data_IF_684560924930
#
_entry.id   IF_684560924930
#
_cell.length_a   1.000
_cell.length_b   1.000
_cell.length_c   1.000
_cell.angle_alpha   90.00
_cell.angle_beta   90.00
_cell.angle_gamma   90.00
#
_symmetry.space_group_name_H-M   'P 1'
#
loop_
_entity.id
_entity.type
_entity.pdbx_description
1 polymer ?
#
# COMPACT_ATOMS: atom_id res chain seq x y z
N UNK A 1 -16.02 -0.32 14.26
CA UNK A 1 -17.57 0.11 13.52
C UNK A 1 -17.95 0.68 12.12
N UNK A 2 -18.71 0.39 11.18
CA UNK A 2 -18.82 1.80 10.50
C UNK A 2 -20.41 1.90 10.44
N UNK A 3 -20.83 3.29 10.85
CA UNK A 3 -21.92 3.62 10.80
C UNK A 3 -22.00 4.45 9.64
N UNK A 4 -23.27 4.48 8.96
CA UNK A 4 -24.02 5.28 7.79
C UNK A 4 -24.64 6.56 8.54
N UNK A 5 -24.86 7.68 8.44
CA UNK A 5 -26.12 8.37 8.43
C UNK A 5 -27.23 8.77 7.22
N UNK A 6 -28.30 9.17 7.48
CA UNK A 6 -28.73 9.41 6.72
C UNK A 6 -28.84 9.87 5.55
N UNK A 7 -27.94 10.53 5.04
CA UNK A 7 -27.10 11.60 3.73
C UNK A 7 -26.79 10.18 2.96
N UNK A 8 -26.42 8.96 3.91
CA UNK A 8 -25.26 7.81 3.38
C UNK A 8 -23.57 8.13 3.58
N UNK A 9 -23.40 9.51 4.59
CA UNK A 9 -21.96 9.66 4.86
C UNK A 9 -21.82 8.86 5.77
N UNK A 10 -20.48 8.13 5.78
CA UNK A 10 -19.85 6.93 6.91
C UNK A 10 -18.94 7.41 7.46
N UNK A 11 -19.67 7.09 8.98
CA UNK A 11 -18.40 7.13 10.18
C UNK A 11 -17.49 5.95 10.28
N UNK A 12 -16.32 6.23 10.58
CA UNK A 12 -15.87 4.99 11.03
C UNK A 12 -15.40 5.40 12.28
N UNK A 13 -15.67 4.04 13.46
CA UNK A 13 -14.86 4.07 14.52
C UNK A 13 -14.07 2.94 14.73
N UNK A 14 -12.59 3.38 14.97
CA UNK A 14 -11.88 2.79 15.00
C UNK A 14 -11.46 2.34 16.33
N UNK A 15 -11.22 1.37 16.98
CA UNK A 15 -10.74 0.93 18.29
C UNK A 15 -9.34 0.10 17.74
N UNK A 16 -8.23 1.09 17.61
CA UNK A 16 -7.25 0.42 17.05
C UNK A 16 -5.44 0.68 18.22
N UNK A 17 -6.33 1.32 19.24
CA UNK A 17 -5.29 1.85 20.27
C UNK A 17 -4.29 0.83 21.08
N UNK A 18 -5.43 -0.46 21.46
CA UNK A 18 -5.16 -1.80 22.07
C UNK A 18 -5.45 -3.46 21.38
N UNK A 19 -5.04 -2.77 19.76
CA UNK A 19 -5.39 -4.09 18.99
C UNK A 19 -4.26 -4.98 19.20
N UNK A 20 -4.44 -6.34 19.17
CA UNK A 20 -3.25 -7.16 19.00
C UNK A 20 -1.98 -7.22 18.14
N UNK A 21 -2.33 -6.45 16.82
CA UNK A 21 -1.34 -6.22 16.15
C UNK A 21 -0.45 -5.02 16.30
N UNK A 22 -0.55 -4.22 17.75
CA UNK A 22 0.28 -3.37 18.04
C UNK A 22 1.49 -4.13 18.40
N UNK A 23 0.95 -5.05 19.28
CA UNK A 23 2.16 -6.23 19.94
C UNK A 23 2.62 -7.80 19.25
N UNK A 24 2.62 -7.56 17.97
CA UNK A 24 2.68 -8.73 17.20
C UNK A 24 4.70 -9.03 17.30
N UNK A 25 5.01 -7.82 17.69
CA UNK A 25 6.93 -7.84 17.15
C UNK A 25 6.89 -7.83 19.04
N UNK A 26 6.62 -7.47 20.35
CA UNK A 26 6.65 -7.41 21.72
C UNK A 26 7.96 -8.17 21.81
N UNK A 27 9.03 -7.93 22.26
CA UNK A 27 10.16 -8.10 22.85
C UNK A 27 10.58 -8.73 21.89
N UNK A 28 10.89 -8.88 20.83
CA UNK A 28 10.97 -9.56 19.26
C UNK A 28 12.24 -9.03 18.69
N UNK A 29 13.85 -9.26 18.78
CA UNK A 29 14.91 -9.15 18.16
C UNK A 29 14.57 -8.50 16.37
N UNK A 30 15.39 -7.73 15.81
CA UNK A 30 15.28 -7.66 14.24
C UNK A 30 15.61 -8.70 13.58
N UNK A 31 16.40 -9.88 14.33
CA UNK A 31 16.72 -11.19 13.67
C UNK A 31 15.82 -12.03 14.05
N UNK A 32 14.96 -11.94 15.19
CA UNK A 32 13.69 -13.21 15.27
C UNK A 32 12.60 -12.91 13.85
N UNK A 33 12.76 -11.65 13.63
CA UNK A 33 12.08 -11.14 12.86
C UNK A 33 12.22 -11.41 11.29
N UNK A 34 13.22 -10.84 11.29
CA UNK A 34 14.04 -11.46 9.98
C UNK A 34 14.01 -13.21 9.64
N UNK A 35 14.04 -13.84 10.73
CA UNK A 35 13.84 -15.04 10.58
C UNK A 35 12.77 -16.00 10.56
N UNK A 36 11.78 -14.85 10.79
CA UNK A 36 10.52 -15.29 10.46
C UNK A 36 10.22 -14.52 8.94
N UNK A 37 10.55 -13.51 8.13
CA UNK A 37 10.52 -12.85 6.95
C UNK A 37 11.20 -13.68 5.92
N UNK A 38 12.13 -14.21 6.13
CA UNK A 38 12.72 -14.96 5.02
C UNK A 38 12.38 -16.00 4.55
N UNK A 39 10.99 -16.64 5.06
CA UNK A 39 9.90 -17.96 4.68
C UNK A 39 9.66 -17.85 3.64
N UNK A 40 9.42 -16.40 3.41
CA UNK A 40 8.11 -15.99 2.51
C UNK A 40 9.02 -15.67 0.91
N UNK A 41 8.54 -15.35 0.09
CA UNK A 41 9.26 -14.79 -1.79
C UNK A 41 8.52 -13.54 -1.61
N UNK A 42 7.78 -13.41 -0.79
CA UNK A 42 7.00 -11.81 -0.97
C UNK A 42 6.94 -11.56 0.20
N UNK A 43 6.85 -10.08 0.09
CA UNK A 43 6.34 -9.43 1.74
C UNK A 43 5.70 -7.92 1.26
N UNK A 44 4.26 -8.27 1.72
CA UNK A 44 3.33 -6.92 1.24
C UNK A 44 2.92 -6.07 2.69
N UNK A 45 3.45 -4.91 2.70
CA UNK A 45 3.70 -3.97 3.69
C UNK A 45 2.60 -2.89 3.59
N UNK A 46 1.59 -2.98 4.43
CA UNK A 46 1.09 -1.15 4.60
C UNK A 46 1.57 -0.43 5.50
N UNK A 47 1.46 0.80 5.21
CA UNK A 47 2.20 1.37 6.20
C UNK A 47 1.37 1.95 7.69
N UNK A 48 0.11 1.50 7.38
CA UNK A 48 -0.35 1.15 8.96
C UNK A 48 0.13 0.26 9.62
N UNK A 49 0.77 -0.95 9.08
CA UNK A 49 1.39 -2.07 9.95
C UNK A 49 2.98 -1.13 10.54
N UNK A 50 3.27 -0.24 10.30
CA UNK A 50 4.34 0.57 10.52
C UNK A 50 3.92 1.38 11.84
N UNK A 51 3.17 2.38 10.97
CA UNK A 51 2.32 3.70 11.94
C UNK A 51 1.65 3.14 13.76
N UNK A 52 0.77 1.52 13.62
CA UNK A 52 0.93 0.68 14.71
C UNK A 52 1.66 0.70 16.00
N UNK A 53 3.25 0.33 15.16
CA UNK A 53 4.54 -0.74 16.32
C UNK A 53 4.67 0.68 16.56
N UNK A 54 5.11 0.46 17.94
CA UNK A 54 6.07 1.86 18.85
C UNK A 54 7.67 1.59 17.80
N UNK A 55 8.31 2.93 18.49
CA UNK A 55 9.43 2.92 17.76
C UNK A 55 10.66 1.63 17.64
N UNK A 56 10.67 1.49 18.82
CA UNK A 56 12.11 0.17 18.75
C UNK A 56 11.12 -1.39 17.85
N UNK A 57 9.81 -1.46 17.98
CA UNK A 57 9.11 -2.67 17.18
C UNK A 57 9.50 -1.70 15.29
N UNK A 58 9.02 -0.86 15.00
CA UNK A 58 9.05 -0.08 13.91
C UNK A 58 10.68 -0.24 13.34
N UNK A 59 11.66 0.05 14.11
CA UNK A 59 13.16 0.39 14.04
C UNK A 59 13.36 -1.06 13.74
N UNK A 60 13.16 -2.04 14.27
CA UNK A 60 13.06 -3.40 14.47
C UNK A 60 12.86 -4.26 13.52
N UNK A 61 11.67 -3.85 13.10
CA UNK A 61 10.68 -4.32 11.22
C UNK A 61 11.93 -3.64 10.36
N UNK A 62 12.07 -2.80 10.16
CA UNK A 62 12.83 -1.67 9.27
C UNK A 62 14.28 -3.09 9.63
N UNK A 63 15.12 -3.21 10.24
CA UNK A 63 15.95 -3.57 9.85
C UNK A 63 16.14 -5.17 9.57
N UNK A 64 15.28 -5.96 10.09
CA UNK A 64 14.28 -7.31 9.67
C UNK A 64 14.37 -7.29 8.13
N UNK A 65 13.53 -6.24 7.06
CA UNK A 65 13.11 -6.10 6.32
C UNK A 65 14.02 -5.81 5.05
N UNK A 66 15.70 -4.99 5.90
CA UNK A 66 17.01 -4.97 5.33
C UNK A 66 17.78 -6.43 5.27
N UNK A 67 17.51 -7.45 6.18
CA UNK A 67 18.02 -8.56 5.87
C UNK A 67 16.84 -9.53 4.55
N UNK A 68 16.24 -9.42 5.44
CA UNK A 68 15.38 -9.95 4.31
C UNK A 68 14.86 -9.91 2.70
N UNK A 69 15.22 -8.87 2.37
CA UNK A 69 15.79 -8.03 0.91
C UNK A 69 16.02 -8.74 0.30
N UNK A 70 17.39 -9.80 0.87
CA UNK A 70 18.33 -10.07 0.00
C UNK A 70 17.71 -11.37 -0.77
N UNK A 71 16.54 -11.90 -0.03
CA UNK A 71 15.98 -13.17 -0.60
C UNK A 71 14.56 -13.13 -1.11
N UNK A 72 13.97 -12.06 -0.49
CA UNK A 72 12.65 -11.62 -0.77
C UNK A 72 12.37 -10.40 -1.63
N UNK A 73 10.85 -10.17 -2.01
CA UNK A 73 10.09 -9.20 -3.20
C UNK A 73 9.42 -8.91 -2.03
N UNK A 74 9.55 -7.16 -1.56
CA UNK A 74 9.15 -6.25 -1.06
C UNK A 74 8.37 -5.21 -2.11
N UNK A 75 6.97 -5.45 -1.17
CA UNK A 75 5.54 -4.34 -1.95
C UNK A 75 5.49 -3.41 -0.47
N UNK A 76 5.06 -2.33 -0.85
CA UNK A 76 4.68 -1.42 0.11
C UNK A 76 3.87 -0.36 -0.45
N UNK A 77 2.99 0.05 0.11
CA UNK A 77 2.36 0.66 0.50
C UNK A 77 1.61 2.03 1.33
N UNK A 78 2.13 3.11 1.09
CA UNK A 78 2.03 3.71 2.45
C UNK A 78 0.95 4.09 3.20
N UNK A 79 -0.14 4.07 2.70
CA UNK A 79 -1.27 4.05 3.01
C UNK A 79 -1.70 5.14 4.44
N UNK A 80 -0.83 6.15 4.03
CA UNK A 80 -1.02 7.27 5.03
C UNK A 80 -2.36 7.48 6.26
N UNK A 81 -2.13 7.24 7.06
CA UNK A 81 -3.53 7.62 8.40
C UNK A 81 -2.74 8.90 9.45
N UNK A 82 -2.93 10.14 9.28
CA UNK A 82 -2.45 11.11 10.24
C UNK A 82 -2.61 10.37 11.96
N UNK A 83 -3.92 9.89 12.21
CA UNK A 83 -3.97 9.86 13.53
C UNK A 83 -3.08 8.66 14.24
N UNK A 84 -2.26 7.55 12.90
CA UNK A 84 -1.97 6.25 13.60
C UNK A 84 -0.54 6.44 13.91
N UNK A 85 0.32 8.20 13.07
CA UNK A 85 1.53 8.50 13.93
C UNK A 85 2.06 8.79 14.87
N UNK A 86 2.70 9.21 15.35
CA UNK A 86 2.98 10.05 16.10
C UNK A 86 3.40 11.55 15.62
N UNK A 87 4.11 11.74 14.30
CA UNK A 87 4.18 13.07 14.07
C UNK A 87 4.51 12.56 12.30
N UNK A 88 4.16 13.76 11.62
CA UNK A 88 4.84 13.58 10.22
C UNK A 88 6.14 13.12 9.95
N UNK A 89 7.11 13.49 11.01
CA UNK A 89 8.36 13.52 10.45
C UNK A 89 8.86 12.03 10.85
N UNK A 90 8.32 11.25 11.71
CA UNK A 90 8.30 9.84 11.60
C UNK A 90 7.63 9.13 10.80
N UNK A 91 6.93 9.46 10.13
CA UNK A 91 6.39 8.84 8.79
C UNK A 91 6.71 9.12 7.61
N UNK A 92 6.64 10.69 7.06
CA UNK A 92 8.44 10.36 6.05
C UNK A 92 9.68 9.60 6.18
N UNK A 93 10.31 9.73 7.11
CA UNK A 93 11.38 9.09 7.42
C UNK A 93 10.97 7.40 7.20
N UNK A 94 9.89 6.98 8.03
CA UNK A 94 9.87 5.58 7.59
C UNK A 94 9.56 5.32 6.22
N UNK A 95 8.43 6.10 5.68
CA UNK A 95 8.55 5.73 4.26
C UNK A 95 9.96 5.78 3.05
N UNK A 96 10.77 7.00 3.77
CA UNK A 96 11.73 6.66 3.08
C UNK A 96 12.57 5.44 3.29
N UNK A 97 12.78 5.13 3.96
CA UNK A 97 13.42 3.67 4.58
C UNK A 97 13.09 2.71 3.59
N UNK A 98 11.12 2.31 3.91
CA UNK A 98 10.70 1.37 3.01
C UNK A 98 10.79 1.81 1.56
N UNK A 99 11.06 2.93 0.92
CA UNK A 99 11.32 3.05 -0.39
C UNK A 99 12.17 2.51 -0.90
N UNK A 100 13.62 2.50 -0.23
CA UNK A 100 14.85 2.08 -0.37
C UNK A 100 14.68 0.30 -0.42
N UNK A 101 13.56 0.00 -0.01
CA UNK A 101 13.73 -1.23 0.11
C UNK A 101 12.55 -2.06 -0.70
N UNK A 102 11.66 -0.99 -1.24
CA UNK A 102 10.67 -1.35 -1.86
C UNK A 102 11.04 -2.05 -3.88
N UNK A 103 10.96 -3.11 -3.84
CA UNK A 103 10.93 -3.34 -5.57
C UNK A 103 9.50 -2.64 -6.05
N UNK A 104 7.99 -2.63 -5.73
CA UNK A 104 7.42 -2.11 -6.13
C UNK A 104 6.68 -1.35 -4.91
N UNK A 105 6.57 0.26 -5.09
CA UNK A 105 5.71 1.15 -4.29
C UNK A 105 4.33 1.37 -4.76
N UNK A 106 3.40 1.28 -4.29
CA UNK A 106 1.52 1.45 -4.52
C UNK A 106 1.53 2.51 -3.57
N UNK A 107 1.47 3.59 -4.65
CA UNK A 107 1.29 5.26 -4.03
C UNK A 107 -0.45 5.10 -4.30
N UNK A 108 -0.75 5.95 -3.14
CA UNK A 108 -2.09 6.86 -3.44
C UNK A 108 -1.80 8.00 -3.45
N UNK A 109 -2.12 9.31 -4.48
CA UNK A 109 -2.05 10.14 -4.91
C UNK A 109 -2.57 11.37 -3.75
N UNK A 110 -3.62 10.92 -3.34
CA UNK A 110 -4.37 12.03 -2.06
C UNK A 110 -3.21 11.93 -0.75
N UNK A 111 -2.65 10.26 -0.31
CA UNK A 111 -2.55 10.31 0.93
C UNK A 111 -0.78 11.02 0.98
N UNK A 112 -0.36 10.41 -0.31
CA UNK A 112 1.23 11.17 -0.85
C UNK A 112 1.10 13.06 -0.79
N UNK A 113 -0.05 13.56 -1.16
CA UNK A 113 -0.44 14.83 -1.29
C UNK A 113 -0.35 15.51 -0.04
N UNK A 114 -1.41 14.67 0.71
CA UNK A 114 -1.57 14.96 2.48
C UNK A 114 -0.02 15.34 3.59
N UNK A 115 1.03 14.71 2.76
CA UNK A 115 1.97 14.28 3.37
C UNK A 115 2.78 15.05 2.79
N UNK A 116 3.35 15.53 1.58
CA UNK A 116 4.16 15.71 1.30
C UNK A 116 4.16 17.12 0.37
N UNK A 117 2.81 17.64 -0.21
CA UNK A 117 2.35 18.80 -0.85
C UNK A 117 2.46 18.66 -2.07
N UNK A 118 2.91 17.41 -2.47
CA UNK A 118 3.69 16.98 -4.11
C UNK A 118 1.93 16.43 -5.08
N UNK A 119 1.74 17.27 -5.92
CA UNK A 119 0.33 16.74 -6.18
C UNK A 119 0.52 16.61 -8.03
N UNK A 120 1.55 15.80 -8.63
CA UNK A 120 1.28 15.13 -9.88
C UNK A 120 1.70 13.76 -10.20
N UNK A 121 1.35 13.05 -10.36
CA UNK A 121 1.81 11.61 -10.10
C UNK A 121 3.23 11.23 -10.94
N UNK A 122 4.09 12.25 -11.68
CA UNK A 122 4.92 12.10 -12.52
C UNK A 122 6.45 12.58 -11.31
N UNK A 123 5.80 13.93 -10.77
CA UNK A 123 6.90 14.03 -9.96
C UNK A 123 6.80 12.87 -8.61
N UNK A 124 5.85 12.67 -7.89
CA UNK A 124 5.45 11.97 -6.63
C UNK A 124 6.44 10.35 -7.27
N UNK A 125 6.18 10.27 -8.16
CA UNK A 125 6.66 8.27 -8.93
C UNK A 125 8.51 9.28 -8.88
N UNK A 126 8.64 10.14 -9.21
CA UNK A 126 10.48 10.27 -9.45
C UNK A 126 10.76 10.50 -7.87
N UNK A 127 10.06 11.24 -6.99
CA UNK A 127 10.44 11.29 -5.47
C UNK A 127 10.59 10.12 -4.96
N UNK A 128 9.86 9.16 -5.23
CA UNK A 128 9.93 7.49 -4.47
C UNK A 128 10.63 7.17 -5.23
N UNK A 129 11.28 7.23 -6.11
CA UNK A 129 12.32 6.78 -7.06
C UNK A 129 13.57 7.13 -6.67
N UNK A 130 13.95 8.31 -6.56
CA UNK A 130 14.98 8.97 -6.41
C UNK A 130 15.08 8.36 -4.70
N UNK A 131 14.39 7.73 -3.57
CA UNK A 131 14.31 7.36 -2.64
C UNK A 131 14.75 6.28 -2.67
N UNK A 132 14.84 5.50 -3.63
CA UNK A 132 15.06 3.97 -4.13
C UNK A 132 14.51 3.33 -4.61
N UNK A 133 12.74 3.15 -4.36
CA UNK A 133 12.00 2.40 -4.86
C UNK A 133 12.09 2.25 -6.58
N UNK A 134 12.05 0.83 -6.94
CA UNK A 134 12.46 0.04 -8.27
C UNK A 134 11.30 0.75 -9.18
N UNK A 135 10.29 -0.08 -9.01
CA UNK A 135 8.71 0.19 -9.53
C UNK A 135 8.14 1.30 -8.79
N UNK A 136 7.91 2.41 -9.51
CA UNK A 136 6.46 3.23 -8.96
C UNK A 136 5.52 2.91 -8.93
N UNK A 137 3.97 2.46 -8.49
CA UNK A 137 2.63 2.78 -8.98
C UNK A 137 1.80 4.06 -8.35
N UNK A 138 1.89 5.22 -9.09
CA UNK A 138 1.07 6.16 -8.41
C UNK A 138 -0.30 6.12 -8.71
N UNK A 139 -1.50 5.72 -7.73
CA UNK A 139 -2.99 5.16 -7.72
C UNK A 139 -3.77 6.53 -7.65
N UNK A 140 -4.45 7.30 -8.63
CA UNK A 140 -5.12 8.31 -8.75
C UNK A 140 -7.20 8.36 -8.28
N UNK A 141 -7.16 7.38 -7.70
CA UNK A 141 -8.48 7.23 -7.95
C UNK A 141 -9.23 6.60 -8.60
N UNK A 142 -10.28 6.96 -9.26
CA UNK A 142 -10.73 6.68 -10.91
C UNK A 142 -10.22 7.13 -11.55
N UNK A 143 -8.97 7.63 -11.82
CA UNK A 143 -8.24 8.10 -13.15
C UNK A 143 -7.16 6.87 -13.60
N UNK A 144 -6.50 7.47 -14.07
CA UNK A 144 -5.07 6.43 -14.44
C UNK A 144 -3.97 6.50 -13.67
N UNK A 145 -3.54 5.23 -13.64
CA UNK A 145 -2.27 5.03 -12.56
C UNK A 145 -1.29 5.39 -13.32
N UNK A 146 -0.09 5.92 -12.67
CA UNK A 146 1.06 6.97 -13.21
C UNK A 146 1.88 5.58 -13.41
N UNK A 147 2.77 4.67 -13.77
CA UNK A 147 3.63 3.75 -13.44
C UNK A 147 5.72 4.82 -13.80
N UNK A 148 6.06 4.40 -12.84
CA UNK A 148 7.88 4.33 -13.34
C UNK A 148 8.31 3.60 -13.29
N UNK A 149 8.87 2.86 -13.58
CA UNK A 149 10.15 1.68 -13.99
C UNK A 149 11.30 1.65 -14.88
N UNK A 150 12.29 1.79 -14.47
CA UNK A 150 13.94 1.76 -15.13
C UNK A 150 13.71 3.20 -16.07
N UNK A 151 13.42 4.20 -15.57
CA UNK A 151 13.16 5.54 -16.54
C UNK A 151 11.95 5.55 -17.49
N UNK A 152 11.21 4.27 -17.66
CA UNK A 152 9.89 4.20 -18.47
C UNK A 152 8.58 4.96 -17.51
N UNK A 153 8.16 5.90 -18.38
CA UNK A 153 7.02 6.57 -17.86
C UNK A 153 5.52 5.57 -18.40
N UNK A 154 4.87 5.25 -17.65
CA UNK A 154 3.28 4.49 -18.36
C UNK A 154 2.23 4.84 -17.66
N UNK A 155 1.33 5.71 -18.33
CA UNK A 155 -0.23 5.47 -17.86
C UNK A 155 -1.06 4.31 -18.13
N UNK A 156 -2.01 4.20 -17.03
CA UNK A 156 -2.66 2.88 -17.69
C UNK A 156 -4.47 3.10 -16.88
N UNK A 157 -5.30 3.01 -17.69
CA UNK A 157 -6.68 3.89 -17.93
C UNK A 157 -7.59 2.97 -17.13
N UNK A 158 -8.26 2.87 -16.06
CA UNK A 158 -9.61 2.02 -15.72
C UNK A 158 -10.11 1.72 -16.99
N UNK A 159 -10.75 0.53 -16.61
CA UNK A 159 -11.67 0.02 -18.14
C UNK A 159 -13.23 0.38 -17.93
N UNK A 160 -13.75 1.36 -18.77
CA UNK A 160 -15.43 1.31 -18.49
C UNK A 160 -15.80 2.34 -17.73
N UNK A 161 -16.52 2.68 -17.53
CA UNK A 161 -17.52 3.97 -16.70
C UNK A 161 -18.41 3.20 -15.34
N UNK A 162 -18.14 2.96 -14.24
CA UNK A 162 -18.22 2.35 -13.15
C UNK A 162 -18.65 3.24 -12.09
N UNK A 163 -20.11 3.37 -11.90
CA UNK A 163 -20.54 3.99 -10.83
C UNK A 163 -20.38 3.34 -9.45
N UNK A 164 -19.00 3.67 -8.36
CA UNK A 164 -18.92 2.87 -7.17
C UNK A 164 -20.09 2.95 -6.42
N UNK A 165 -20.80 1.56 -5.85
CA UNK A 165 -21.53 1.58 -4.94
C UNK A 165 -20.58 1.87 -3.21
N UNK A 166 -19.20 1.48 -2.78
CA UNK A 166 -18.74 1.28 -2.00
C UNK A 166 -17.07 1.12 -2.45
N UNK A 167 -16.32 2.49 -1.81
CA UNK A 167 -14.77 2.62 -2.15
C UNK A 167 -14.12 2.07 -1.57
N UNK A 168 -14.56 1.27 -0.40
CA UNK A 168 -13.72 0.51 0.94
C UNK A 168 -13.04 -0.82 0.23
N UNK A 169 -11.60 -0.50 0.38
CA UNK A 169 -10.74 -2.02 -0.19
C UNK A 169 -10.55 -1.66 -1.76
N UNK A 170 -10.83 -0.46 -2.15
CA UNK A 170 -10.46 -0.38 -3.84
C UNK A 170 -8.87 -0.27 -3.69
N UNK A 171 -7.84 0.10 -3.01
CA UNK A 171 -6.51 0.44 -3.22
C UNK A 171 -6.05 -0.71 -2.83
N UNK A 172 -7.04 -1.57 -1.89
CA UNK A 172 -6.22 -3.18 -1.14
C UNK A 172 -6.09 -4.01 -2.17
N UNK A 173 -7.43 -4.19 -2.76
CA UNK A 173 -7.79 -4.98 -4.03
C UNK A 173 -6.60 -4.35 -5.32
N UNK A 174 -6.61 -3.45 -5.56
CA UNK A 174 -5.67 -2.82 -6.78
C UNK A 174 -4.24 -3.26 -6.39
N UNK A 175 -3.74 -3.28 -5.13
CA UNK A 175 -2.34 -3.76 -4.30
C UNK A 175 -2.42 -4.63 -4.99
N UNK A 176 -3.22 -5.79 -4.19
CA UNK A 176 -3.10 -7.36 -5.00
C UNK A 176 -3.14 -7.53 -5.83
N UNK A 177 -4.32 -7.10 -6.83
CA UNK A 177 -4.10 -8.00 -8.67
C UNK A 177 -2.90 -7.05 -8.88
N UNK A 178 -1.93 -6.09 -8.65
CA UNK A 178 -1.15 -5.13 -9.21
C UNK A 178 0.16 -6.45 -8.71
N UNK A 179 0.41 -6.74 -7.67
CA UNK A 179 1.42 -7.63 -6.98
C UNK A 179 1.23 -8.54 -7.51
N UNK A 180 0.02 -9.53 -7.50
CA UNK A 180 0.27 -10.49 -7.64
C UNK A 180 0.52 -11.02 -9.39
N UNK A 181 0.03 -9.93 -10.43
CA UNK A 181 -0.04 -10.19 -11.57
C UNK A 181 1.40 -9.85 -11.76
N UNK A 182 2.68 -8.92 -10.88
CA UNK A 182 3.94 -8.94 -11.16
C UNK A 182 4.74 -9.89 -10.48
N UNK A 183 4.56 -10.62 -9.37
CA UNK A 183 5.05 -11.98 -9.31
C UNK A 183 4.47 -13.03 -10.16
N UNK A 184 3.76 -13.52 -11.33
CA UNK A 184 3.39 -14.24 -11.92
C UNK A 184 4.30 -13.64 -12.89
N UNK A 185 5.23 -12.69 -13.24
CA UNK A 185 5.78 -12.22 -14.47
C UNK A 185 4.80 -11.32 -15.80
N UNK A 186 3.85 -10.71 -15.34
CA UNK A 186 3.44 -9.87 -16.03
C UNK A 186 4.23 -8.57 -16.10
N UNK A 187 3.85 -8.07 -17.79
CA UNK A 187 4.46 -6.44 -17.86
C UNK A 187 3.47 -5.45 -16.66
N UNK A 188 4.41 -4.21 -16.77
CA UNK A 188 3.48 -3.09 -15.34
C UNK A 188 2.31 -2.98 -16.33
N UNK A 189 1.89 -2.83 -17.45
CA UNK A 189 0.70 -2.34 -18.00
C UNK A 189 0.00 -3.49 -18.00
N UNK A 190 0.14 -4.80 -18.01
CA UNK A 190 -0.95 -6.26 -17.85
C UNK A 190 -0.91 -6.03 -16.21
N UNK A 191 0.13 -5.53 -15.63
CA UNK A 191 -0.46 -5.61 -13.49
C UNK A 191 -1.80 -4.41 -13.62
N UNK A 192 -1.43 -3.45 -13.89
CA UNK A 192 -2.35 -2.47 -14.02
C UNK A 192 -3.47 -2.79 -14.75
N UNK A 193 -3.49 -3.37 -15.44
CA UNK A 193 -4.95 -3.42 -16.22
C UNK A 193 -5.55 -4.65 -15.29
N UNK A 194 -5.07 -5.15 -15.27
CA UNK A 194 -5.78 -6.13 -13.70
C UNK A 194 -5.88 -5.90 -12.58
N UNK A 195 -5.24 -4.88 -12.17
CA UNK A 195 -5.64 -3.73 -10.76
C UNK A 195 -6.71 -3.33 -10.57
N UNK A 196 -6.91 -2.86 -11.66
CA UNK A 196 -8.07 -1.86 -12.53
C UNK A 196 -9.45 -2.52 -12.21
N UNK A 197 -9.61 -3.80 -13.21
CA UNK A 197 -10.44 -4.76 -13.49
C UNK A 197 -10.90 -5.61 -12.17
N UNK A 198 -10.02 -5.65 -11.17
CA UNK A 198 -10.30 -5.81 -9.62
C UNK A 198 -10.82 -5.24 -8.68
N UNK A 199 -10.63 -3.79 -8.76
CA UNK A 199 -10.68 -3.18 -7.93
C UNK A 199 -12.39 -2.15 -8.19
N UNK A 200 -12.40 -2.38 -10.12
CA UNK A 200 -14.05 -2.05 -10.00
C UNK A 200 -14.93 -2.96 -10.03
N UNK A 201 -14.63 -4.53 -9.51
CA UNK A 201 -14.79 -5.34 -9.44
C UNK A 201 -15.83 -5.32 -7.38
N UNK A 202 -14.53 -4.83 -7.20
CA UNK A 202 -14.72 -4.53 -5.63
C UNK A 202 -16.03 -3.18 -5.34
N UNK A 203 -15.54 -2.33 -5.92
CA UNK A 203 -16.23 -0.81 -5.71
C UNK A 203 -17.81 -1.34 -5.84
N UNK A 204 -17.99 -2.33 -6.54
CA UNK A 204 -19.67 -2.52 -7.62
C UNK A 204 -20.23 -2.93 -5.90
N UNK A 205 -19.87 -3.39 -4.92
CA UNK A 205 -20.35 -4.15 -3.80
C UNK A 205 -20.30 -3.29 -2.77
N UNK A 206 -21.16 -3.78 -1.51
CA UNK A 206 -20.84 -3.18 0.36
C UNK A 206 -19.58 -4.12 0.42
N UNK A 207 -18.67 -3.21 1.42
CA UNK A 207 -17.54 -3.99 2.08
C UNK A 207 -16.36 -4.39 1.18
N UNK A 208 -15.59 -4.26 1.74
CA UNK A 208 -14.17 -4.81 1.40
C UNK A 208 -13.97 -6.11 0.51
N UNK A 209 -14.85 -7.06 1.35
CA UNK A 209 -14.32 -8.55 0.29
C UNK A 209 -16.24 -9.04 -0.32
N UNK A 210 -15.89 -9.44 -1.59
CA UNK A 210 -16.14 -9.82 -2.24
C UNK A 210 -16.69 -11.30 -2.49
N UNK A 211 -17.63 -11.59 -2.80
CA UNK A 211 -17.52 -13.80 -2.65
C UNK A 211 -17.03 -13.58 -4.16
N UNK A 212 -16.28 -14.36 -4.30
CA UNK A 212 -16.02 -15.00 -5.52
C UNK A 212 -16.31 -16.13 -6.05
N UNK A 213 -17.82 -17.13 -5.00
CA UNK A 213 -18.67 -17.94 -5.92
C UNK A 213 -18.69 -17.67 -6.99
N UNK A 214 -18.02 -18.79 -7.90
CA UNK A 214 -18.73 -18.92 -9.56
C UNK A 214 -20.49 -18.70 -9.33
N UNK A 215 -21.26 -18.20 -9.92
CA UNK A 215 -22.12 -18.22 -10.20
C UNK A 215 -22.05 -19.06 -11.42
#
# INVERSE_FOLDING_TARGET
MIENDSSGERFFHYWRSDSAARYMFDGWTAAEIAKLLCNYDCLYLSGISLAILDETQRQNLIEALQTAKQDCFIAYDPNYRANLWPDTDACRHSNQQLAQLADIALISKEDHTALWDTVSSDAIAEEWASWGAKEVVVKDGGADCYILKDGTETRVSPQGNITPVDTTGAGDSFAAGYVGSRLLGRSPVEAATRAHSIAAKVIQHQGAIVSTQKT
#
